data_IF_523091867102
#
_entry.id   IF_523091867102
#
_cell.length_a   1.000
_cell.length_b   1.000
_cell.length_c   1.000
_cell.angle_alpha   90.00
_cell.angle_beta   90.00
_cell.angle_gamma   90.00
#
_symmetry.space_group_name_H-M   'P 1'
#
loop_
_entity.id
_entity.type
_entity.pdbx_description
1 polymer ?
#
# COMPACT_ATOMS: atom_id res chain seq x y z
N UNK A 1 -9.19 7.47 12.58
CA UNK A 1 -10.16 6.27 12.54
C UNK A 1 -10.78 6.50 11.10
N UNK A 2 -11.57 6.85 10.85
CA UNK A 2 -12.22 7.35 9.02
C UNK A 2 -11.53 7.43 8.46
N UNK A 3 -9.91 8.51 8.17
CA UNK A 3 -9.14 8.41 7.89
C UNK A 3 -7.96 7.50 7.26
N UNK A 4 -7.87 6.81 7.80
CA UNK A 4 -6.99 5.67 7.99
C UNK A 4 -7.10 4.07 6.87
N UNK A 5 -8.51 3.99 7.11
CA UNK A 5 -9.18 2.94 6.19
C UNK A 5 -8.84 3.77 4.98
N UNK A 6 -9.80 4.56 4.82
CA UNK A 6 -9.87 5.20 3.14
C UNK A 6 -8.18 5.44 2.89
N UNK A 7 -7.34 5.56 3.39
CA UNK A 7 -6.14 5.57 3.17
C UNK A 7 -5.45 4.82 2.86
N UNK A 8 -6.22 3.15 3.26
CA UNK A 8 -5.37 2.20 3.30
C UNK A 8 -5.83 1.81 2.32
N UNK A 9 -7.00 1.66 1.66
CA UNK A 9 -8.25 0.50 1.49
C UNK A 9 -8.12 1.69 -0.20
N UNK A 10 -8.27 2.78 -0.27
CA UNK A 10 -7.86 3.49 -1.50
C UNK A 10 -6.63 3.14 -2.54
N UNK A 11 -5.64 3.47 -1.97
CA UNK A 11 -4.22 3.37 -2.47
C UNK A 11 -3.86 1.73 -2.61
N UNK A 12 -4.77 0.64 -1.86
CA UNK A 12 -4.53 -0.61 -2.39
C UNK A 12 -5.50 -0.89 -3.73
N UNK A 13 -6.48 -0.65 -4.06
CA UNK A 13 -7.55 -0.81 -4.71
C UNK A 13 -7.17 -0.13 -5.81
N UNK A 14 -6.21 1.38 -6.06
CA UNK A 14 -5.63 2.32 -7.23
C UNK A 14 -4.43 1.48 -7.24
N UNK A 15 -3.69 1.38 -6.68
CA UNK A 15 -2.80 0.85 -7.22
C UNK A 15 -2.78 -1.32 -7.77
N UNK A 16 -3.45 -1.56 -7.31
CA UNK A 16 -4.11 -2.85 -7.88
C UNK A 16 -4.96 -2.51 -9.56
N UNK A 17 -5.00 -1.20 -9.49
CA UNK A 17 -5.79 -1.23 -10.73
C UNK A 17 -5.16 -0.53 -11.64
N UNK A 18 -4.44 -0.16 -10.97
CA UNK A 18 -3.10 0.63 -12.36
C UNK A 18 -2.16 -0.25 -12.87
N UNK A 19 -1.87 -1.33 -11.59
CA UNK A 19 -1.16 -2.87 -12.22
C UNK A 19 -1.77 -3.52 -13.23
N UNK A 20 -3.03 -4.01 -12.80
CA UNK A 20 -4.29 -3.92 -13.98
C UNK A 20 -3.90 -3.43 -15.50
N UNK A 21 -4.06 -2.13 -15.00
CA UNK A 21 -3.94 -1.20 -16.52
C UNK A 21 -2.89 -1.35 -17.17
N UNK A 22 -1.80 -0.78 -16.51
CA UNK A 22 -0.40 -0.91 -17.30
C UNK A 22 -0.01 -2.42 -17.94
N UNK A 23 -0.29 -3.54 -16.96
CA UNK A 23 -0.57 -4.87 -17.76
C UNK A 23 -1.07 -4.70 -19.03
N UNK A 24 -2.23 -4.37 -18.63
CA UNK A 24 -2.96 -4.09 -19.93
C UNK A 24 -2.61 -3.30 -21.51
N UNK A 25 -2.33 -2.16 -20.81
CA UNK A 25 -1.48 -1.59 -21.31
C UNK A 25 -0.18 -2.20 -22.38
N UNK A 26 0.27 -2.89 -21.52
CA UNK A 26 1.54 -3.63 -22.06
C UNK A 26 1.50 -5.02 -22.94
N UNK A 27 -0.36 -5.26 -23.06
CA UNK A 27 -0.67 -6.29 -23.94
C UNK A 27 -0.79 -5.73 -24.94
N UNK A 28 -1.49 -3.93 -25.20
CA UNK A 28 -1.84 -3.63 -26.51
C UNK A 28 -0.75 -2.80 -27.06
N UNK A 29 0.50 -3.10 -26.81
CA UNK A 29 1.61 -2.65 -27.65
C UNK A 29 1.63 -3.68 -29.12
N UNK A 30 1.66 -3.00 -30.18
CA UNK A 30 1.55 -3.38 -31.58
C UNK A 30 2.81 -5.00 -31.66
N UNK A 31 2.29 -6.03 -32.59
CA UNK A 31 3.13 -7.16 -32.11
C UNK A 31 4.44 -6.60 -32.98
N UNK A 32 5.54 -6.71 -32.66
CA UNK A 32 6.74 -6.59 -33.14
C UNK A 32 7.02 -7.60 -34.20
N UNK A 33 7.43 -7.63 -35.39
CA UNK A 33 7.34 -7.85 -36.79
C UNK A 33 8.79 -8.27 -36.67
N UNK A 34 8.39 -9.95 -36.37
CA UNK A 34 9.50 -10.82 -36.89
C UNK A 34 10.04 -11.06 -37.81
N UNK A 35 11.36 -11.06 -37.95
CA UNK A 35 11.75 -10.75 -39.46
C UNK A 35 11.98 -12.02 -40.08
N UNK A 36 11.21 -13.00 -40.30
CA UNK A 36 10.84 -14.45 -41.05
C UNK A 36 9.25 -14.52 -41.69
N UNK A 37 8.94 -13.48 -41.70
CA UNK A 37 7.56 -13.22 -42.71
C UNK A 37 6.52 -14.12 -42.44
N UNK A 38 6.10 -14.42 -41.37
CA UNK A 38 4.94 -15.96 -40.83
C UNK A 38 4.04 -15.03 -39.77
N UNK A 39 2.88 -14.92 -40.02
CA UNK A 39 1.78 -14.83 -39.47
C UNK A 39 1.60 -14.87 -37.88
N UNK A 40 2.30 -15.11 -37.07
CA UNK A 40 1.14 -15.51 -35.62
C UNK A 40 0.13 -15.38 -35.16
N UNK A 41 -0.80 -16.24 -34.96
CA UNK A 41 -2.51 -15.60 -34.49
C UNK A 41 -2.20 -15.18 -33.09
N UNK A 42 -2.68 -14.09 -32.57
CA UNK A 42 -2.52 -13.60 -31.34
C UNK A 42 -3.42 -14.73 -30.73
N UNK A 43 -2.95 -14.75 -29.19
CA UNK A 43 -3.34 -16.49 -28.52
C UNK A 43 -4.38 -15.07 -28.05
N UNK A 44 -5.61 -15.02 -27.95
CA UNK A 44 -6.30 -13.89 -27.34
C UNK A 44 -6.89 -13.76 -26.33
N UNK A 45 -7.12 -15.06 -25.10
CA UNK A 45 -7.26 -15.25 -24.03
C UNK A 45 -7.25 -15.77 -23.20
N UNK A 46 -6.13 -16.47 -23.19
CA UNK A 46 -5.45 -17.63 -22.36
C UNK A 46 -4.00 -16.52 -21.56
N UNK A 47 -3.81 -15.77 -22.42
CA UNK A 47 -2.88 -15.28 -21.68
C UNK A 47 -2.81 -14.06 -20.47
N UNK A 48 -3.89 -13.49 -20.46
CA UNK A 48 -4.33 -12.44 -19.12
C UNK A 48 -4.05 -12.75 -18.02
N UNK A 49 -4.06 -14.33 -17.64
CA UNK A 49 -3.12 -15.17 -16.37
C UNK A 49 -2.53 -15.20 -16.43
N UNK A 50 -1.83 -15.33 -17.44
CA UNK A 50 -0.64 -15.79 -17.66
C UNK A 50 0.57 -14.59 -17.99
N UNK A 51 0.27 -13.41 -17.63
CA UNK A 51 1.16 -11.76 -17.96
C UNK A 51 0.92 -11.54 -16.21
N UNK A 52 1.08 -12.56 -15.25
CA UNK A 52 0.80 -12.21 -14.41
C UNK A 52 2.95 -12.87 -14.06
N UNK A 53 2.44 -13.93 -14.96
CA UNK A 53 4.28 -15.06 -15.10
C UNK A 53 5.03 -14.24 -15.45
N UNK A 54 5.69 -12.98 -14.71
CA UNK A 54 7.07 -13.07 -14.40
C UNK A 54 7.55 -11.69 -14.13
N UNK A 55 6.72 -10.80 -13.56
CA UNK A 55 7.05 -9.82 -13.08
C UNK A 55 7.80 -10.04 -11.84
N UNK A 56 9.58 -10.30 -11.53
CA UNK A 56 10.26 -10.54 -10.48
C UNK A 56 9.53 -9.68 -9.13
N UNK A 57 9.18 -10.23 -7.96
CA UNK A 57 9.36 -9.92 -6.70
C UNK A 57 9.97 -8.58 -6.36
N UNK A 58 11.61 -8.37 -7.28
CA UNK A 58 12.08 -7.17 -7.19
C UNK A 58 11.33 -6.11 -7.91
N UNK A 59 10.84 -6.22 -9.06
CA UNK A 59 10.28 -5.44 -9.74
C UNK A 59 8.75 -4.72 -9.35
N UNK A 60 8.02 -5.26 -8.57
CA UNK A 60 7.24 -5.32 -7.93
C UNK A 60 7.19 -4.52 -6.60
N UNK A 61 8.59 -4.75 -5.85
CA UNK A 61 8.85 -4.44 -4.72
C UNK A 61 9.26 -2.62 -5.21
N UNK A 62 9.73 -2.83 -6.55
CA UNK A 62 10.32 -1.11 -6.78
C UNK A 62 9.33 -0.39 -7.06
N UNK A 63 8.13 -1.05 -7.61
CA UNK A 63 6.99 -0.09 -8.43
C UNK A 63 6.24 0.31 -6.96
N UNK A 64 6.36 -0.17 -5.71
CA UNK A 64 5.73 0.14 -4.16
C UNK A 64 6.55 1.26 -3.56
N UNK A 65 5.54 2.06 -2.84
CA UNK A 65 6.34 3.80 -2.63
C UNK A 65 7.07 3.31 -1.28
N UNK A 66 8.15 3.79 -1.04
CA UNK A 66 8.92 4.17 0.39
C UNK A 66 8.18 4.34 1.05
N UNK A 67 8.43 3.90 2.19
CA UNK A 67 8.40 4.67 3.52
C UNK A 67 9.02 5.13 4.34
N UNK A 68 8.83 6.26 4.37
CA UNK A 68 9.57 7.65 4.23
C UNK A 68 9.64 7.67 5.72
N UNK A 69 9.58 6.92 7.01
CA UNK A 69 9.93 7.24 8.13
C UNK A 69 8.59 6.85 9.12
N UNK A 70 8.93 7.19 10.07
CA UNK A 70 7.93 6.31 11.30
C UNK A 70 7.33 7.45 12.16
N UNK A 71 8.44 8.83 11.91
CA UNK A 71 7.52 10.15 12.17
C UNK A 71 6.00 10.64 12.58
N UNK A 72 5.45 10.66 10.61
CA UNK A 72 4.06 10.43 10.91
C UNK A 72 3.11 9.82 11.84
N UNK A 73 3.88 8.60 11.61
CA UNK A 73 2.77 7.48 12.65
C UNK A 73 2.65 7.85 13.55
N UNK A 74 4.19 8.15 14.58
CA UNK A 74 4.14 8.77 15.60
C UNK A 74 3.26 10.41 16.30
N UNK A 75 3.63 11.32 15.59
CA UNK A 75 2.36 12.38 15.32
C UNK A 75 1.36 12.18 15.60
N UNK A 76 0.72 11.21 15.02
CA UNK A 76 -0.78 10.87 14.99
C UNK A 76 -1.34 10.29 16.59
N UNK A 77 -0.41 9.44 17.18
CA UNK A 77 -0.55 8.95 18.06
C UNK A 77 -0.07 9.72 19.35
N UNK A 78 1.13 10.94 19.18
CA UNK A 78 1.21 11.88 20.05
C UNK A 78 0.16 12.94 20.18
N UNK A 79 -0.49 13.63 19.12
CA UNK A 79 -1.91 13.98 18.59
C UNK A 79 -2.84 13.33 19.67
N UNK A 80 -3.42 12.47 19.24
CA UNK A 80 -4.01 11.27 19.96
C UNK A 80 -4.40 11.22 21.32
N UNK A 81 -3.00 11.08 22.29
CA UNK A 81 -2.90 11.21 23.41
C UNK A 81 -2.99 12.77 23.77
N UNK A 82 -2.42 13.26 23.59
CA UNK A 82 -3.01 14.78 23.60
C UNK A 82 -4.18 15.50 23.69
N UNK A 83 -5.25 14.91 22.82
CA UNK A 83 -6.62 14.88 22.94
C UNK A 83 -7.33 14.41 24.05
N UNK A 84 -6.64 13.25 24.66
CA UNK A 84 -7.05 12.11 25.41
C UNK A 84 -6.73 13.46 26.91
N UNK A 85 -5.37 13.17 27.07
CA UNK A 85 -5.20 13.49 28.45
C UNK A 85 -5.97 15.17 28.55
N UNK A 86 -5.69 16.01 27.30
CA UNK A 86 -6.18 17.62 27.66
C UNK A 86 -8.22 17.55 28.29
N UNK A 87 -8.83 16.88 27.11
CA UNK A 87 -9.77 16.67 27.74
C UNK A 87 -10.28 15.50 28.23
N UNK A 88 -10.02 14.66 28.60
CA UNK A 88 -10.74 13.77 30.10
C UNK A 88 -11.55 14.11 30.58
N UNK A 89 -11.49 15.29 31.44
CA UNK A 89 -12.58 15.86 32.19
C UNK A 89 -13.64 16.51 31.86
N UNK A 90 -13.85 16.70 30.47
CA UNK A 90 -14.64 17.40 29.74
C UNK A 90 -15.58 16.44 29.05
N UNK A 91 -15.12 15.19 28.96
CA UNK A 91 -15.31 13.92 27.69
C UNK A 91 -14.73 12.71 28.42
N UNK A 92 -15.24 12.22 29.27
CA UNK A 92 -14.62 10.87 29.84
C UNK A 92 -14.71 9.36 29.21
N UNK A 93 -15.54 10.05 28.02
CA UNK A 93 -15.53 8.73 26.92
C UNK A 93 -14.47 8.56 26.25
N UNK A 94 -13.14 9.69 26.10
CA UNK A 94 -12.35 10.05 25.10
C UNK A 94 -11.55 8.82 24.82
N UNK A 95 -11.18 8.23 26.79
CA UNK A 95 -10.14 7.64 26.45
C UNK A 95 -10.59 5.89 25.89
N UNK A 96 -11.88 5.89 25.84
CA UNK A 96 -12.50 4.33 25.18
C UNK A 96 -12.31 4.96 23.83
N UNK A 97 -12.85 5.83 23.24
CA UNK A 97 -12.52 6.08 22.18
C UNK A 97 -11.10 5.97 21.23
N UNK A 98 -10.20 6.98 22.16
CA UNK A 98 -8.99 6.22 21.85
C UNK A 98 -8.62 5.05 21.77
N UNK A 99 -8.96 4.24 22.55
CA UNK A 99 -8.89 2.99 22.49
C UNK A 99 -9.03 1.96 21.53
N UNK A 100 -10.47 2.36 21.03
CA UNK A 100 -11.10 2.15 20.03
C UNK A 100 -9.94 2.18 18.58
N UNK A 101 -9.65 3.36 18.36
CA UNK A 101 -9.21 3.89 17.89
C UNK A 101 -7.58 3.23 17.90
N UNK A 102 -7.08 2.91 18.11
CA UNK A 102 -6.04 2.29 18.29
C UNK A 102 -5.45 0.38 18.30
N UNK A 103 -7.06 0.10 18.02
CA UNK A 103 -6.68 -0.92 18.03
C UNK A 103 -6.90 -1.64 16.40
N UNK A 104 -7.70 -0.31 15.70
CA UNK A 104 -7.81 -0.57 14.04
C UNK A 104 -6.94 0.08 14.15
N UNK A 105 -5.95 1.11 14.42
CA UNK A 105 -4.86 1.72 13.57
C UNK A 105 -3.96 0.62 13.92
N UNK A 106 -3.32 -0.34 14.93
CA UNK A 106 -2.29 -0.94 14.84
C UNK A 106 -2.52 -2.26 13.66
N UNK A 107 -4.13 -2.54 13.16
CA UNK A 107 -3.88 -3.33 12.08
C UNK A 107 -3.92 -2.60 10.88
N UNK A 108 -4.50 -1.20 10.56
CA UNK A 108 -4.12 -0.35 9.09
C UNK A 108 -2.88 -0.29 9.19
N UNK A 109 -2.27 -0.17 10.20
CA UNK A 109 -0.18 0.03 10.03
C UNK A 109 0.53 -1.14 9.77
N UNK A 110 0.03 -2.54 10.14
CA UNK A 110 0.63 -3.14 10.15
C UNK A 110 0.43 -3.61 8.54
N UNK A 111 -1.02 -3.64 7.68
CA UNK A 111 -1.31 -3.31 6.56
C UNK A 111 -0.33 -3.09 5.32
N UNK A 112 -0.38 -1.55 6.21
CA UNK A 112 0.04 -0.17 4.60
C UNK A 112 1.86 -1.23 4.87
N UNK A 113 2.58 -1.37 6.15
CA UNK A 113 4.12 -1.84 5.79
C UNK A 113 4.01 -3.17 5.00
N UNK A 114 2.98 -4.44 5.33
CA UNK A 114 3.28 -5.12 4.54
C UNK A 114 2.36 -5.59 2.98
N UNK A 115 1.87 -4.62 2.71
CA UNK A 115 0.85 -4.51 1.38
C UNK A 115 0.97 -3.41 0.45
N UNK A 116 1.32 -1.91 0.86
CA UNK A 116 0.98 -0.53 0.23
C UNK A 116 2.74 -0.37 0.01
N UNK A 117 3.55 -0.43 0.83
CA UNK A 117 4.94 0.11 1.04
C UNK A 117 6.18 -0.92 0.40
N UNK A 118 7.10 -0.61 -0.10
CA UNK A 118 8.70 -1.23 -0.36
C UNK A 118 9.23 -1.58 1.42
N UNK A 119 9.19 -3.06 1.37
CA UNK A 119 10.07 -2.96 2.68
C UNK A 119 10.94 -2.14 2.89
N UNK A 120 10.87 -1.87 3.62
CA UNK A 120 11.53 -0.69 4.68
C UNK A 120 13.30 -1.06 4.96
N UNK A 121 14.11 -0.82 5.46
CA UNK A 121 16.06 -1.04 5.54
C UNK A 121 15.58 -0.90 6.91
N UNK A 122 16.13 -2.13 7.93
CA UNK A 122 16.10 -1.87 9.03
C UNK A 122 17.11 -1.03 9.86
N UNK A 123 16.62 -0.15 11.03
CA UNK A 123 17.65 0.79 11.36
C UNK A 123 17.25 0.60 12.61
N UNK A 124 18.59 0.75 13.33
CA UNK A 124 18.48 0.79 15.11
C UNK A 124 18.45 1.57 15.51
N UNK A 125 17.38 1.52 16.76
CA UNK A 125 17.35 2.66 17.37
C UNK A 125 17.30 2.48 18.93
N UNK A 126 17.58 3.32 19.49
CA UNK A 126 18.09 3.53 21.06
C UNK A 126 16.79 3.69 21.81
N UNK A 127 15.54 4.66 20.48
CA UNK A 127 14.27 5.20 21.42
C UNK A 127 13.32 5.43 20.40
N UNK A 128 12.34 6.04 20.84
CA UNK A 128 11.38 7.05 19.56
C UNK A 128 11.80 8.45 18.80
N UNK A 129 13.08 8.31 19.44
CA UNK A 129 13.54 9.86 18.51
C UNK A 129 14.68 10.20 19.55
#
# INVERSE_FOLDING_TARGET
IVGNIFEVVLPYMLYRRKARAAVAAKAEEPPQLSSDGNRVAAPLLDNADKADESIGQAEEQMMMPAYEGTIDDYAELAIQFGFVTLFVVAFPLAPLMGYISNLVELRADSFKLLRLCRRPVAESAEDIG
#
